data_IF_480287864668
#
_entry.id   IF_480287864668
#
_cell.length_a   1.000
_cell.length_b   1.000
_cell.length_c   1.000
_cell.angle_alpha   90.00
_cell.angle_beta   90.00
_cell.angle_gamma   90.00
#
_symmetry.space_group_name_H-M   'P 1'
#
loop_
_entity.id
_entity.type
_entity.pdbx_description
1 polymer ?
#
# COMPACT_ATOMS: atom_id res chain seq x y z
N UNK A 1 -1.70 9.04 -6.41
CA UNK A 1 -2.09 7.70 -5.85
C UNK A 1 -1.96 6.68 -6.43
N UNK A 2 -1.04 5.44 -6.71
CA UNK A 2 -1.18 4.34 -7.77
C UNK A 2 -1.74 3.21 -6.73
N UNK A 3 -2.79 2.77 -6.90
CA UNK A 3 -2.98 1.47 -6.03
C UNK A 3 -3.29 0.70 -7.06
N UNK A 4 -2.96 -0.92 -7.09
CA UNK A 4 -2.99 -1.76 -8.02
C UNK A 4 -3.49 -3.08 -7.12
N UNK A 5 -5.05 -2.95 -7.47
CA UNK A 5 -5.73 -3.99 -7.37
C UNK A 5 -7.00 -4.07 -6.23
N UNK A 6 -7.74 -4.59 -5.81
CA UNK A 6 -9.09 -4.54 -4.89
C UNK A 6 -8.50 -5.32 -3.20
N UNK A 7 -7.47 -5.36 -3.10
CA UNK A 7 -7.34 -6.37 -2.01
C UNK A 7 -6.31 -5.52 -0.70
N UNK A 8 -6.85 -3.82 -0.97
CA UNK A 8 -6.17 -3.59 0.28
C UNK A 8 -7.22 -2.96 1.84
N UNK A 9 -6.58 -3.78 2.50
CA UNK A 9 -7.30 -3.69 3.48
C UNK A 9 -6.25 -2.75 4.65
N UNK A 10 -7.53 -1.21 4.94
CA UNK A 10 -7.40 -0.58 5.79
C UNK A 10 -7.81 -0.58 7.30
N UNK A 11 -7.65 -1.18 8.53
CA UNK A 11 -7.98 -0.83 9.49
C UNK A 11 -8.50 0.23 9.92
N UNK A 12 -9.86 0.85 10.59
CA UNK A 12 -10.50 1.61 10.91
C UNK A 12 -9.44 3.13 11.80
N UNK A 13 -8.67 2.19 12.22
CA UNK A 13 -7.18 2.93 13.61
C UNK A 13 -6.64 3.55 12.08
N UNK A 14 -6.49 3.42 11.24
CA UNK A 14 -4.75 4.05 9.96
C UNK A 14 -6.00 4.36 8.66
N UNK A 15 -7.41 4.80 9.28
CA UNK A 15 -8.38 5.59 8.33
C UNK A 15 -7.68 6.68 8.03
N UNK A 16 -7.09 7.67 9.00
CA UNK A 16 -5.99 9.17 8.33
C UNK A 16 -4.84 8.90 8.61
N UNK A 17 -4.22 8.24 8.27
CA UNK A 17 -2.64 8.08 8.05
C UNK A 17 -2.64 7.30 6.33
N UNK A 18 -2.17 8.37 5.96
CA UNK A 18 -2.20 7.55 4.27
C UNK A 18 -0.94 6.50 3.93
N UNK A 19 -1.57 6.01 3.35
CA UNK A 19 -0.84 4.35 2.97
C UNK A 19 0.22 5.12 1.35
N UNK A 20 1.03 3.91 1.30
CA UNK A 20 1.88 4.28 0.26
C UNK A 20 1.68 2.83 -0.33
N UNK A 21 1.64 2.35 -1.83
CA UNK A 21 1.70 1.01 -2.42
C UNK A 21 2.96 1.44 -2.53
N UNK A 22 4.02 0.09 -2.03
CA UNK A 22 5.29 -0.24 -2.17
C UNK A 22 5.02 -1.73 -2.96
N UNK A 23 4.66 -2.26 -2.19
CA UNK A 23 4.50 -3.49 -1.94
C UNK A 23 2.94 -4.18 -2.72
N UNK A 24 2.58 -5.64 -3.65
CA UNK A 24 1.52 -6.27 -3.70
C UNK A 24 1.74 -7.36 -3.06
N UNK A 25 0.58 -7.68 -2.46
CA UNK A 25 0.23 -9.39 -2.09
C UNK A 25 1.64 -9.52 -1.16
N UNK A 26 1.79 -10.82 -1.03
CA UNK A 26 2.53 -11.32 0.37
C UNK A 26 3.56 -11.93 -0.41
N UNK A 27 4.85 -11.91 0.17
CA UNK A 27 5.96 -12.80 -0.42
C UNK A 27 5.58 -14.47 0.01
N UNK A 28 5.41 -14.82 1.21
CA UNK A 28 5.13 -16.21 1.64
C UNK A 28 3.90 -16.95 0.84
N UNK A 29 2.90 -16.11 0.82
CA UNK A 29 1.48 -16.93 -0.07
C UNK A 29 1.23 -18.63 0.24
N UNK A 30 1.48 -19.01 1.57
CA UNK A 30 1.44 -20.11 2.05
C UNK A 30 0.49 -20.14 3.32
N UNK A 31 -0.47 -19.25 3.71
CA UNK A 31 -0.63 -19.34 5.11
C UNK A 31 -2.15 -20.10 4.63
N UNK A 32 -2.11 -21.02 5.96
CA UNK A 32 -4.21 -21.55 5.50
C UNK A 32 -5.01 -20.81 5.71
N UNK A 33 -4.64 -19.89 6.52
CA UNK A 33 -5.89 -19.02 7.25
C UNK A 33 -6.17 -17.39 6.82
N UNK A 34 -4.88 -17.19 5.08
CA UNK A 34 -4.97 -15.66 4.77
C UNK A 34 -6.00 -15.70 3.42
N UNK A 35 -6.90 -15.10 3.84
CA UNK A 35 -8.12 -14.98 2.89
C UNK A 35 -7.75 -13.50 2.01
N UNK A 36 -6.85 -13.20 2.47
CA UNK A 36 -6.96 -11.80 1.69
C UNK A 36 -5.98 -11.64 0.28
N UNK A 37 -4.55 -12.65 0.32
CA UNK A 37 -3.51 -12.30 -0.55
C UNK A 37 -3.55 -13.69 -1.54
N UNK A 38 -4.41 -14.45 -0.99
CA UNK A 38 -4.52 -15.79 -1.75
C UNK A 38 -4.16 -15.91 -3.53
N UNK A 39 -5.12 -14.79 -3.60
CA UNK A 39 -4.93 -14.73 -5.21
C UNK A 39 -4.52 -13.42 -5.71
N UNK A 40 -3.64 -12.79 -4.75
CA UNK A 40 -2.60 -11.72 -5.52
C UNK A 40 -1.54 -11.96 -5.19
N UNK A 41 -0.79 -12.41 -6.76
CA UNK A 41 1.08 -12.49 -6.64
C UNK A 41 1.76 -11.48 -6.18
N UNK A 42 2.81 -11.50 -5.64
CA UNK A 42 4.08 -10.97 -4.85
C UNK A 42 4.39 -10.14 -6.17
N UNK A 43 4.19 -8.28 -5.95
CA UNK A 43 4.93 -7.68 -6.91
C UNK A 43 5.74 -6.39 -6.12
N UNK A 44 6.66 -5.79 -6.83
CA UNK A 44 6.88 -4.68 -6.29
C UNK A 44 6.74 -3.22 -7.14
N UNK A 45 5.68 -2.13 -6.20
CA UNK A 45 5.65 -1.17 -7.33
C UNK A 45 6.86 -0.60 -8.12
N UNK A 46 6.65 0.03 -9.30
CA UNK A 46 7.60 0.34 -9.88
C UNK A 46 7.94 1.97 -9.36
N UNK A 47 9.52 1.96 -9.32
CA UNK A 47 9.81 3.21 -8.45
C UNK A 47 9.36 4.68 -8.50
N UNK A 48 8.58 4.73 -10.43
CA UNK A 48 8.22 5.85 -10.86
C UNK A 48 7.06 6.31 -10.06
N UNK A 49 6.08 5.10 -9.39
CA UNK A 49 4.59 5.42 -9.12
C UNK A 49 4.82 5.67 -7.74
N UNK A 50 5.78 5.06 -7.40
CA UNK A 50 6.21 5.24 -5.80
C UNK A 50 6.55 7.18 -5.15
N UNK A 51 7.30 7.31 -6.39
CA UNK A 51 8.14 8.47 -6.01
C UNK A 51 6.70 9.46 -6.24
N UNK A 52 6.04 9.45 -7.55
CA UNK A 52 4.82 9.89 -8.03
C UNK A 52 4.15 10.49 -6.83
N UNK A 53 3.36 9.11 -6.16
CA UNK A 53 2.70 9.31 -4.87
C UNK A 53 3.73 10.08 -3.68
N UNK A 54 4.59 9.35 -3.51
CA UNK A 54 5.25 10.74 -2.66
C UNK A 54 5.10 12.38 -3.28
N UNK A 55 5.07 12.26 -3.99
CA UNK A 55 5.26 13.86 -4.23
C UNK A 55 3.66 14.79 -4.27
N UNK A 56 2.69 13.51 -4.38
CA UNK A 56 1.04 14.03 -4.57
C UNK A 56 0.77 14.13 -3.25
N UNK A 57 1.71 13.35 -2.40
CA UNK A 57 1.43 13.16 -0.94
C UNK A 57 2.23 14.51 -0.03
N UNK A 58 3.25 14.64 -0.59
CA UNK A 58 3.91 15.98 -0.17
C UNK A 58 2.96 16.96 -0.42
N UNK A 59 2.27 17.06 -1.21
CA UNK A 59 1.62 18.39 -1.72
C UNK A 59 0.21 18.39 -1.22
N UNK A 60 -0.28 17.58 -1.20
CA UNK A 60 -1.91 17.66 -0.18
C UNK A 60 -1.51 17.48 1.53
N UNK A 61 -0.15 16.45 1.60
CA UNK A 61 -0.57 16.66 3.45
C UNK A 61 0.74 17.24 3.62
N UNK A 62 1.38 18.66 3.98
CA UNK A 62 2.88 19.08 3.87
C UNK A 62 3.53 19.39 5.57
N UNK A 63 2.69 18.83 5.80
CA UNK A 63 3.22 18.73 8.02
C UNK A 63 2.70 16.88 7.92
N UNK A 64 2.85 15.86 7.14
CA UNK A 64 2.59 14.39 7.26
C UNK A 64 3.41 14.23 8.21
N UNK A 65 3.18 13.32 9.67
CA UNK A 65 4.21 13.44 10.37
C UNK A 65 4.54 11.71 10.53
N UNK A 66 3.17 10.72 9.64
CA UNK A 66 3.68 9.44 9.66
C UNK A 66 2.47 8.77 8.36
N UNK A 67 3.18 8.26 7.58
CA UNK A 67 2.44 7.47 6.74
C UNK A 67 3.04 5.66 6.82
N UNK A 68 2.12 4.91 6.40
CA UNK A 68 1.98 3.55 6.19
C UNK A 68 2.23 2.88 4.94
N UNK A 69 3.39 1.85 4.92
CA UNK A 69 3.50 1.20 3.54
C UNK A 69 2.42 -0.23 3.24
N UNK A 70 2.30 -0.59 2.40
CA UNK A 70 2.02 -1.31 2.27
C UNK A 70 2.39 -2.60 0.81
#
# INVERSE_FOLDING_TARGET
MHYTGNEIYRPPLEARTPLLEVTRGCSHNKCVFCTMYQRTPFSLAPKENIISDLEELAFYYPNLERMKLV
#
